data_IF_795080829135
#
_entry.id   IF_795080829135
#
_cell.length_a   1.000
_cell.length_b   1.000
_cell.length_c   1.000
_cell.angle_alpha   90.00
_cell.angle_beta   90.00
_cell.angle_gamma   90.00
#
_symmetry.space_group_name_H-M   'P 1'
#
loop_
_entity.id
_entity.type
_entity.pdbx_description
1 polymer ?
#
# COMPACT_ATOMS: atom_id res chain seq x y z
N UNK A 1 -6.75 2.60 -12.57
CA UNK A 1 -6.09 3.22 -13.36
C UNK A 1 -4.61 2.88 -14.18
N UNK A 2 -4.96 3.39 -15.25
CA UNK A 2 -3.66 3.14 -16.79
C UNK A 2 -2.78 3.40 -16.37
N UNK A 3 -1.66 2.51 -16.57
CA UNK A 3 0.02 3.20 -16.13
C UNK A 3 0.37 4.35 -17.14
N UNK A 4 0.21 4.03 -18.42
CA UNK A 4 0.22 5.04 -19.36
C UNK A 4 -0.23 6.38 -18.99
N UNK A 5 -1.55 6.46 -18.58
CA UNK A 5 -2.30 7.77 -18.06
C UNK A 5 -1.42 8.12 -17.03
N UNK A 6 -1.39 7.41 -15.94
CA UNK A 6 -0.41 7.92 -14.47
C UNK A 6 0.64 8.66 -14.88
N UNK A 7 1.73 8.00 -16.00
CA UNK A 7 2.99 8.25 -16.37
C UNK A 7 2.85 9.79 -17.01
N UNK A 8 1.93 10.01 -17.91
CA UNK A 8 1.44 11.45 -18.60
C UNK A 8 0.90 12.32 -17.89
N UNK A 9 0.19 11.81 -16.90
CA UNK A 9 0.12 12.79 -15.72
C UNK A 9 1.09 12.85 -14.62
N UNK A 10 2.09 12.51 -14.73
CA UNK A 10 3.11 13.09 -13.47
C UNK A 10 2.86 12.29 -12.35
N UNK A 11 1.69 11.60 -12.03
CA UNK A 11 1.84 11.12 -10.45
C UNK A 11 2.91 9.97 -9.84
N UNK A 12 2.97 9.10 -10.66
CA UNK A 12 4.27 8.52 -10.48
C UNK A 12 5.77 9.11 -10.11
N UNK A 13 6.15 10.50 -10.49
CA UNK A 13 7.14 11.46 -9.83
C UNK A 13 6.69 11.84 -8.86
N UNK A 14 5.66 12.32 -8.85
CA UNK A 14 4.91 12.98 -6.87
C UNK A 14 5.20 11.66 -6.71
N UNK A 15 4.76 10.34 -6.37
CA UNK A 15 4.94 9.38 -5.50
C UNK A 15 6.28 9.11 -5.31
N UNK A 16 7.60 8.84 -6.19
CA UNK A 16 8.64 8.94 -6.11
C UNK A 16 9.85 10.26 -5.45
N UNK A 17 9.16 10.79 -5.53
CA UNK A 17 9.35 12.31 -4.97
C UNK A 17 9.67 12.27 -3.01
N UNK A 18 8.21 11.44 -2.90
CA UNK A 18 7.88 11.18 -1.45
C UNK A 18 8.18 10.13 -0.98
N UNK A 19 9.11 9.33 -2.08
CA UNK A 19 9.85 8.39 -1.40
C UNK A 19 9.18 7.32 -0.97
N UNK A 20 8.11 7.03 -2.11
CA UNK A 20 6.45 5.93 -1.99
C UNK A 20 7.55 5.16 -2.73
N UNK A 21 7.26 3.47 -2.47
CA UNK A 21 7.99 2.52 -3.45
C UNK A 21 6.74 1.99 -4.55
N UNK A 22 6.80 1.81 -5.52
CA UNK A 22 5.69 1.78 -6.29
C UNK A 22 5.70 0.13 -6.72
N UNK A 23 4.61 -0.73 -6.62
CA UNK A 23 4.51 -2.25 -6.84
C UNK A 23 3.80 -2.57 -8.20
N UNK A 24 3.76 -3.47 -8.77
CA UNK A 24 2.93 -3.81 -9.62
C UNK A 24 1.64 -4.54 -9.02
N UNK A 25 0.67 -3.63 -9.93
CA UNK A 25 -0.38 -4.28 -10.12
C UNK A 25 -0.56 -5.83 -9.94
N UNK A 26 -0.95 -6.40 -8.70
CA UNK A 26 -1.28 -7.83 -8.36
C UNK A 26 -1.51 -8.29 -6.87
N UNK A 27 -1.45 -9.56 -6.42
CA UNK A 27 -2.10 -10.00 -5.49
C UNK A 27 -0.88 -9.67 -4.38
N UNK A 28 0.26 -8.97 -4.59
CA UNK A 28 1.60 -9.05 -3.64
C UNK A 28 0.76 -8.72 -2.37
N UNK A 29 0.72 -7.61 -1.81
CA UNK A 29 0.75 -6.87 -0.61
C UNK A 29 -0.54 -7.44 0.30
N UNK A 30 -2.06 -6.71 -0.82
CA UNK A 30 -3.09 -7.45 -0.42
C UNK A 30 -2.99 -8.92 0.15
N UNK A 31 -2.73 -9.99 -0.75
CA UNK A 31 -3.01 -11.50 -0.24
C UNK A 31 -1.73 -11.49 0.73
N UNK A 32 -0.45 -10.73 0.79
CA UNK A 32 0.56 -10.91 1.41
C UNK A 32 1.29 -12.36 0.61
N UNK A 33 1.46 -12.11 -0.13
CA UNK A 33 1.60 -13.22 -1.34
C UNK A 33 3.00 -13.44 -1.50
N UNK A 34 3.66 -11.93 -1.67
CA UNK A 34 4.48 -11.84 -2.70
C UNK A 34 5.35 -10.58 -1.79
N UNK A 35 4.88 -9.55 -1.48
CA UNK A 35 5.28 -8.84 -0.48
C UNK A 35 4.61 -8.51 0.78
N UNK A 36 5.29 -8.20 1.70
CA UNK A 36 4.86 -8.64 3.23
C UNK A 36 5.40 -7.37 4.11
N UNK A 37 4.72 -6.93 5.18
CA UNK A 37 5.24 -5.73 6.18
C UNK A 37 5.83 -6.11 7.03
N UNK A 38 7.13 -5.70 7.15
CA UNK A 38 7.80 -6.09 8.60
C UNK A 38 6.77 -6.44 9.57
N UNK A 39 7.26 -7.61 10.58
CA UNK A 39 6.76 -8.27 11.56
C UNK A 39 6.75 -7.23 12.93
N UNK A 40 5.11 -6.75 13.46
CA UNK A 40 4.85 -6.25 14.52
C UNK A 40 4.17 -4.81 13.71
N UNK A 41 4.65 -4.88 12.45
CA UNK A 41 4.24 -3.36 12.08
C UNK A 41 3.04 -3.03 12.27
N UNK A 42 2.97 -1.25 12.26
CA UNK A 42 1.43 -1.10 12.40
C UNK A 42 1.16 -0.33 10.84
N UNK A 43 -0.03 -0.67 10.55
CA UNK A 43 -0.32 -0.61 8.68
C UNK A 43 -1.62 0.50 8.82
N UNK A 44 -1.35 1.49 7.96
CA UNK A 44 -2.82 1.91 7.23
C UNK A 44 -2.63 1.56 6.10
N UNK A 45 -4.18 0.92 5.62
CA UNK A 45 -4.52 -0.04 4.25
C UNK A 45 -5.83 0.70 3.77
N UNK A 46 -5.36 0.62 2.35
CA UNK A 46 -6.93 1.20 1.91
C UNK A 46 -7.32 -0.29 1.40
N UNK A 47 -7.24 -1.35 1.52
CA UNK A 47 -7.54 -2.48 1.36
C UNK A 47 -8.86 -2.63 1.96
N UNK A 48 -9.39 -4.15 1.72
CA UNK A 48 -11.09 -4.17 2.44
C UNK A 48 -11.49 -5.01 3.11
N UNK A 49 -10.03 -6.01 4.12
CA UNK A 49 -9.68 -6.44 4.90
C UNK A 49 -8.42 -6.25 5.26
N UNK A 50 -8.55 -6.86 6.97
CA UNK A 50 -7.69 -6.64 8.45
C UNK A 50 -7.31 -7.92 8.97
N UNK A 51 -7.96 -8.64 8.50
CA UNK A 51 -7.64 -10.26 10.02
C UNK A 51 -6.24 -10.25 10.17
N UNK A 52 -5.45 -10.93 11.38
CA UNK A 52 -4.79 -10.85 11.69
C UNK A 52 -3.88 -11.85 11.05
N UNK A 53 -2.38 -11.11 11.34
CA UNK A 53 -1.84 -12.00 10.30
C UNK A 53 -1.34 -11.80 8.51
N UNK A 54 -2.53 -11.05 8.36
CA UNK A 54 -2.65 -10.40 6.78
C UNK A 54 -1.31 -10.38 6.14
N UNK A 55 -0.78 -9.02 6.63
CA UNK A 55 -0.13 -8.52 5.89
C UNK A 55 1.29 -8.53 6.19
N UNK A 56 1.87 -9.34 7.70
CA UNK A 56 2.91 -9.63 8.00
C UNK A 56 3.02 -10.18 9.90
N UNK A 57 3.58 -11.19 9.81
CA UNK A 57 3.39 -11.76 11.58
C UNK A 57 3.21 -10.66 12.53
N UNK A 58 2.21 -10.66 13.35
CA UNK A 58 1.56 -9.68 14.47
C UNK A 58 1.17 -8.16 14.03
N UNK A 59 1.15 -8.19 12.55
CA UNK A 59 1.00 -6.70 12.00
C UNK A 59 -0.22 -6.32 12.77
N UNK A 60 -0.41 -4.83 12.99
CA UNK A 60 -1.82 -3.99 12.93
C UNK A 60 -2.20 -3.18 12.12
N UNK A 61 -3.27 -3.83 11.44
CA UNK A 61 -3.97 -2.90 10.36
C UNK A 61 -4.91 -2.56 10.74
N UNK A 62 -5.20 -1.20 9.86
CA UNK A 62 -6.71 -0.26 9.98
C UNK A 62 -6.57 0.14 8.52
N UNK A 63 -7.72 0.31 8.40
CA UNK A 63 -8.49 0.13 7.12
C UNK A 63 -8.72 1.60 6.99
N UNK A 64 -8.61 2.54 5.77
CA UNK A 64 -8.54 3.76 5.85
C UNK A 64 -9.10 4.23 4.19
N UNK A 65 -9.86 5.34 4.07
CA UNK A 65 -9.64 5.75 2.41
C UNK A 65 -8.19 5.92 2.20
N UNK A 66 -7.94 6.36 1.10
CA UNK A 66 -6.91 6.80 0.17
C UNK A 66 -6.16 7.98 0.61
N UNK A 67 -7.47 9.36 1.04
CA UNK A 67 -6.79 10.49 1.83
C UNK A 67 -6.06 10.27 2.88
N UNK A 68 -7.11 9.28 3.89
CA UNK A 68 -6.42 9.39 4.89
C UNK A 68 -5.26 8.51 5.20
N UNK A 69 -4.77 7.57 4.43
CA UNK A 69 -3.60 6.74 4.44
C UNK A 69 -2.76 7.63 3.45
N UNK A 70 -2.77 8.61 2.77
CA UNK A 70 -2.03 9.43 1.89
C UNK A 70 -1.38 10.25 3.33
N UNK A 71 -2.31 10.72 4.43
CA UNK A 71 -2.04 11.88 5.38
C UNK A 71 -1.01 11.23 6.66
N UNK A 72 -1.35 9.78 6.88
CA UNK A 72 -0.91 9.07 7.71
C UNK A 72 0.51 7.95 6.87
N UNK A 73 1.33 8.33 6.02
CA UNK A 73 2.38 8.00 5.18
C UNK A 73 3.57 8.85 5.45
#
# INVERSE_FOLDING_TARGET
>A
MDAAQLTEEGYYSVFGKSGARIEIPGCSLCMGNQARVADGATVVSTSTRNFPNRLGTGANVFLASAELAAVAA
#
